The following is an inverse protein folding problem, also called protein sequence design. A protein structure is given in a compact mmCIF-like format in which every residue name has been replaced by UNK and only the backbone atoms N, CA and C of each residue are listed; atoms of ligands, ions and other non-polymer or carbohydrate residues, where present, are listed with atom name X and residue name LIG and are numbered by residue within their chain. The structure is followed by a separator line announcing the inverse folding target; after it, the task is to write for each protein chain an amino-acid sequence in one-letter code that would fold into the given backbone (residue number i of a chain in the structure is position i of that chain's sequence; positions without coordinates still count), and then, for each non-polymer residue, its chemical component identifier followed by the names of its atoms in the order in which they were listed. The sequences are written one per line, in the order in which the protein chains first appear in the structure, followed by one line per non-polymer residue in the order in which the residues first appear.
data_IF_566618611028
#
_entry.id   IF_566618611028
#
_cell.length_a   1.000
_cell.length_b   1.000
_cell.length_c   1.000
_cell.angle_alpha   90.00
_cell.angle_beta   90.00
_cell.angle_gamma   90.00
#
_symmetry.space_group_name_H-M   'P 1'
#
loop_
_entity.id
_entity.type
_entity.pdbx_description
1 polymer ?
#
# COMPACT_ATOMS: atom_id res chain seq x y z
N UNK A 1 1.62 -24.49 10.29
CA UNK A 1 2.32 -23.43 9.33
C UNK A 1 2.37 -22.43 10.69
N UNK A 2 3.51 -22.41 11.30
CA UNK A 2 3.58 -21.38 12.29
C UNK A 2 4.66 -20.17 12.37
N UNK A 3 3.99 -19.22 11.40
CA UNK A 3 4.78 -17.67 10.94
C UNK A 3 4.89 -17.07 12.24
N UNK A 4 6.49 -16.56 12.24
CA UNK A 4 6.74 -15.91 13.52
C UNK A 4 5.81 -14.42 13.70
N UNK A 5 6.35 -13.96 15.24
CA UNK A 5 5.17 -12.54 15.82
C UNK A 5 5.89 -11.85 14.94
N UNK A 6 5.01 -10.68 14.30
CA UNK A 6 4.87 -10.11 13.60
C UNK A 6 6.53 -9.00 14.19
N UNK A 7 7.45 -8.87 13.96
CA UNK A 7 8.65 -7.97 13.57
C UNK A 7 8.23 -6.74 13.40
N UNK A 8 7.98 -6.28 14.68
CA UNK A 8 7.81 -4.69 14.81
C UNK A 8 6.64 -4.35 15.68
N UNK A 9 7.11 -3.63 16.90
CA UNK A 9 6.15 -3.24 18.09
C UNK A 9 4.95 -1.94 17.36
N UNK A 10 5.21 -1.49 16.18
CA UNK A 10 4.62 0.03 15.71
C UNK A 10 3.30 -0.76 14.70
N UNK A 11 3.11 -1.86 14.42
CA UNK A 11 1.67 -2.39 13.83
C UNK A 11 1.29 -3.09 14.50
N UNK A 12 1.20 -2.94 16.13
CA UNK A 12 0.48 -3.86 16.98
C UNK A 12 -1.20 -3.12 17.24
N UNK A 13 -2.14 -3.79 17.22
CA UNK A 13 -3.31 -3.27 17.93
C UNK A 13 -3.41 -3.68 19.25
N UNK A 14 -4.05 -2.95 20.47
CA UNK A 14 -4.55 -3.24 21.38
C UNK A 14 -5.86 -4.15 21.39
N UNK A 15 -5.96 -5.28 22.46
CA UNK A 15 -7.16 -6.00 22.48
C UNK A 15 -7.86 -5.44 22.74
N UNK A 16 -9.30 -5.15 22.29
CA UNK A 16 -10.12 -4.04 22.32
C UNK A 16 -10.73 -2.62 21.78
N UNK A 17 -9.37 -2.63 20.78
CA UNK A 17 -9.29 -1.49 20.09
C UNK A 17 -9.83 -1.36 19.40
N UNK A 18 -11.55 -0.55 19.49
CA UNK A 18 -13.04 -0.86 18.47
C UNK A 18 -12.36 0.05 16.82
N UNK A 19 -11.26 0.90 16.52
CA UNK A 19 -11.25 1.98 15.94
C UNK A 19 -10.76 0.73 14.29
N UNK A 20 -11.70 1.25 13.17
CA UNK A 20 -11.77 0.81 12.09
C UNK A 20 -10.48 1.20 11.44
N UNK A 21 -9.52 0.08 10.65
CA UNK A 21 -8.96 0.08 10.09
C UNK A 21 -8.56 0.21 8.34
N UNK A 22 -7.71 1.19 7.90
CA UNK A 22 -7.10 1.66 6.74
C UNK A 22 -6.02 0.76 6.43
N UNK A 23 -5.65 -0.46 5.73
CA UNK A 23 -4.20 -1.29 6.02
C UNK A 23 -3.42 -0.52 4.54
N UNK A 24 -2.94 -0.20 4.35
CA UNK A 24 -1.67 0.40 3.23
C UNK A 24 -0.57 -0.76 3.12
N UNK A 25 -0.58 -1.15 1.61
CA UNK A 25 0.58 -2.11 1.48
C UNK A 25 1.19 -1.94 0.17
N UNK A 26 2.55 -1.79 0.14
CA UNK A 26 3.24 -1.78 -1.16
C UNK A 26 4.30 -3.01 -1.35
N UNK A 27 4.28 -3.16 -2.66
CA UNK A 27 5.04 -4.76 -2.73
C UNK A 27 5.00 -5.68 -1.87
N UNK A 28 6.26 -6.12 -1.02
CA UNK A 28 6.67 -7.23 -0.06
C UNK A 28 5.86 -6.03 1.39
N UNK A 29 5.07 -5.38 1.82
CA UNK A 29 4.41 -4.88 2.23
C UNK A 29 3.40 -5.32 3.34
N UNK A 30 2.95 -6.11 2.45
CA UNK A 30 1.65 -7.19 2.57
C UNK A 30 1.76 -8.11 3.59
N UNK A 31 3.22 -8.45 3.86
CA UNK A 31 3.21 -9.57 5.11
C UNK A 31 2.67 -8.84 6.64
N UNK A 32 3.07 -7.90 7.32
CA UNK A 32 2.95 -7.34 7.97
C UNK A 32 1.45 -7.31 8.57
N UNK A 33 0.73 -7.07 7.00
CA UNK A 33 -0.78 -6.09 7.42
C UNK A 33 -1.80 -7.93 7.07
N UNK A 34 -0.99 -9.05 6.76
CA UNK A 34 -1.66 -10.37 6.47
C UNK A 34 -1.40 -10.97 8.27
N UNK A 35 -0.38 -10.50 9.14
CA UNK A 35 -0.78 -10.93 10.20
C UNK A 35 -1.26 -10.03 11.53
N UNK A 36 -1.64 -8.81 10.92
CA UNK A 36 -2.83 -8.11 11.57
C UNK A 36 -4.06 -8.43 11.59
N UNK A 37 -4.30 -8.70 9.96
CA UNK A 37 -5.56 -9.49 9.40
C UNK A 37 -6.15 -10.76 10.03
N UNK A 38 -4.87 -11.66 10.29
CA UNK A 38 -4.89 -12.84 10.86
C UNK A 38 -5.59 -12.79 12.17
N UNK A 39 -5.04 -11.56 13.25
CA UNK A 39 -5.21 -11.31 14.83
C UNK A 39 -6.99 -11.27 14.69
N UNK A 40 -7.29 -10.38 13.60
CA UNK A 40 -8.70 -10.27 13.39
C UNK A 40 -9.70 -10.97 13.38
N UNK A 41 -9.16 -11.80 12.21
CA UNK A 41 -10.07 -13.14 11.97
C UNK A 41 -10.25 -13.80 12.91
N UNK A 42 -9.06 -14.07 13.92
CA UNK A 42 -9.27 -14.91 15.17
C UNK A 42 -9.98 -14.30 16.22
N UNK A 43 -9.83 -12.95 16.48
CA UNK A 43 -10.49 -12.08 17.43
C UNK A 43 -12.16 -12.36 17.02
N UNK A 44 -12.46 -12.10 15.79
CA UNK A 44 -14.14 -11.75 14.85
C UNK A 44 -14.67 -13.50 15.10
N UNK A 45 -13.64 -14.54 14.90
CA UNK A 45 -14.41 -16.16 15.29
C UNK A 45 -14.75 -16.59 16.46
N UNK A 46 -13.84 -15.86 17.45
CA UNK A 46 -14.02 -15.56 18.89
C UNK A 46 -15.51 -14.95 19.28
N UNK A 47 -15.81 -13.54 19.03
CA UNK A 47 -16.58 -12.74 19.28
C UNK A 47 -17.71 -12.57 18.22
N UNK A 48 -17.72 -12.84 17.10
CA UNK A 48 -18.21 -12.19 16.28
C UNK A 48 -18.46 -10.70 16.22
N UNK A 49 -16.95 -10.06 16.84
CA UNK A 49 -17.40 -8.87 16.48
C UNK A 49 -16.30 -7.92 16.06
N UNK A 50 -15.85 -7.44 15.22
CA UNK A 50 -14.47 -6.69 15.13
C UNK A 50 -14.28 -5.37 14.38
N UNK A 51 -13.40 -4.66 14.06
CA UNK A 51 -13.47 -3.58 13.62
C UNK A 51 -13.74 -3.59 12.03
N UNK A 52 -14.25 -2.59 10.89
CA UNK A 52 -14.10 -2.75 9.42
C UNK A 52 -12.63 -2.43 9.26
N UNK A 53 -11.93 -3.36 8.52
CA UNK A 53 -11.00 -2.91 7.94
C UNK A 53 -10.72 -3.12 6.58
N UNK A 54 -10.38 -2.26 6.20
CA UNK A 54 -9.72 -2.06 4.27
C UNK A 54 -8.69 -2.25 3.88
N UNK A 55 -7.89 -3.15 3.32
CA UNK A 55 -6.84 -3.50 2.67
C UNK A 55 -6.88 -2.80 1.20
N UNK A 56 -6.12 -1.54 1.02
CA UNK A 56 -5.46 -1.21 -0.06
C UNK A 56 -4.00 -1.41 -0.63
N UNK A 57 -3.64 -2.69 -1.41
CA UNK A 57 -2.57 -3.63 -2.15
C UNK A 57 -2.21 -2.55 -2.68
N UNK A 58 -1.07 -2.24 -2.77
CA UNK A 58 -0.21 -1.25 -4.31
C UNK A 58 1.06 -2.19 -4.85
N UNK A 59 0.74 -2.22 -6.20
CA UNK A 59 2.27 -2.65 -6.69
C UNK A 59 1.90 -2.02 -8.10
N UNK A 60 3.07 -2.28 -8.41
CA UNK A 60 3.86 -1.45 -9.81
C UNK A 60 2.88 -2.29 -11.08
N UNK A 61 3.13 -3.80 -11.36
CA UNK A 61 2.17 -4.78 -12.37
C UNK A 61 1.70 -5.50 -11.67
N UNK A 62 0.65 -5.81 -12.41
CA UNK A 62 -0.45 -6.87 -11.66
C UNK A 62 -0.01 -8.26 -11.13
N UNK A 63 1.09 -8.65 -11.93
CA UNK A 63 1.59 -10.11 -11.87
C UNK A 63 2.37 -10.16 -10.43
N UNK A 64 2.67 -8.99 -9.31
CA UNK A 64 3.19 -8.52 -8.27
C UNK A 64 2.17 -8.84 -6.96
N UNK A 65 0.54 -8.55 -7.53
CA UNK A 65 -0.53 -9.28 -6.71
C UNK A 65 -0.71 -10.66 -5.89
N UNK A 66 0.61 -10.88 -4.95
CA UNK A 66 0.39 -11.97 -4.26
C UNK A 66 -0.20 -12.27 -3.03
N UNK A 67 -0.89 -13.39 -2.68
CA UNK A 67 -1.76 -13.67 -1.92
C UNK A 67 -2.99 -13.22 -2.18
N UNK A 68 -3.72 -12.45 -3.69
CA UNK A 68 -4.54 -12.18 -4.15
C UNK A 68 -5.89 -13.40 -4.47
N UNK A 69 -5.84 -14.90 -4.58
CA UNK A 69 -6.90 -15.56 -4.35
C UNK A 69 -7.16 -15.36 -3.07
N UNK A 70 -6.33 -15.78 -2.00
CA UNK A 70 -6.53 -15.62 -0.51
C UNK A 70 -7.40 -14.14 0.00
N UNK A 71 -6.65 -13.30 -0.49
CA UNK A 71 -7.48 -12.46 0.35
C UNK A 71 -9.17 -11.70 -0.48
N UNK A 72 -9.23 -12.07 -1.53
CA UNK A 72 -10.62 -12.29 -2.12
C UNK A 72 -11.70 -13.00 -1.59
N UNK A 73 -10.63 -14.52 -1.04
CA UNK A 73 -11.99 -15.57 -0.56
C UNK A 73 -12.07 -14.86 0.98
N UNK A 74 -11.12 -14.13 1.65
CA UNK A 74 -11.35 -13.62 2.89
C UNK A 74 -12.36 -12.60 2.75
N UNK A 75 -12.52 -11.44 1.72
CA UNK A 75 -13.48 -10.48 1.43
C UNK A 75 -14.59 -11.14 1.55
N UNK A 76 -15.12 -11.91 0.68
CA UNK A 76 -16.28 -12.77 0.33
C UNK A 76 -17.08 -13.83 1.74
N UNK A 77 -15.80 -13.83 2.31
CA UNK A 77 -16.04 -14.59 3.85
C UNK A 77 -16.27 -14.40 5.08
N UNK A 78 -16.01 -12.44 5.27
CA UNK A 78 -15.93 -11.83 6.06
C UNK A 78 -16.70 -10.49 5.91
N UNK A 79 -17.31 -10.33 6.72
CA UNK A 79 -18.34 -8.70 6.35
C UNK A 79 -17.44 -7.71 6.82
N UNK A 80 -16.46 -7.81 7.80
CA UNK A 80 -15.57 -6.73 8.47
C UNK A 80 -14.48 -6.76 7.20
N UNK A 81 -14.09 -7.09 6.36
CA UNK A 81 -12.94 -7.20 5.89
C UNK A 81 -13.32 -6.52 3.55
N UNK A 82 -12.50 -5.49 3.67
CA UNK A 82 -12.88 -5.32 2.20
C UNK A 82 -11.17 -5.32 1.59
N UNK A 83 -11.11 -5.53 0.01
CA UNK A 83 -10.09 -5.34 -0.51
C UNK A 83 -9.74 -5.17 -1.87
N UNK A 84 -8.83 -3.96 -1.77
CA UNK A 84 -8.99 -3.40 -3.46
C UNK A 84 -7.10 -3.60 -3.90
N UNK A 85 -7.35 -4.31 -4.66
CA UNK A 85 -6.03 -3.87 -5.90
C UNK A 85 -5.71 -2.81 -6.36
N UNK A 86 -4.41 -2.24 -6.65
CA UNK A 86 -3.95 -0.70 -6.92
C UNK A 86 -2.99 -0.92 -7.61
N UNK A 87 -2.73 -1.26 -9.02
CA UNK A 87 -1.46 -1.02 -9.69
C UNK A 87 -1.37 0.12 -10.43
N UNK A 88 -0.34 0.69 -10.24
CA UNK A 88 0.12 2.04 -10.46
C UNK A 88 1.06 1.91 -11.94
N UNK A 89 1.45 0.80 -12.74
CA UNK A 89 2.40 0.92 -13.99
C UNK A 89 1.66 0.55 -14.93
N UNK A 90 0.73 -0.44 -15.14
CA UNK A 90 0.18 -0.78 -15.97
C UNK A 90 -1.15 -0.34 -16.59
N UNK A 91 -1.23 0.61 -17.58
CA UNK A 91 -2.53 1.26 -17.94
C UNK A 91 -3.27 0.39 -18.92
N UNK A 92 -3.28 -0.92 -18.74
CA UNK A 92 -3.95 -2.07 -19.50
C UNK A 92 -5.14 -2.55 -17.66
N UNK A 93 -4.55 -2.52 -17.20
CA UNK A 93 -5.04 -2.90 -15.83
C UNK A 93 -6.45 -2.63 -15.40
N UNK A 94 -7.19 -3.54 -15.79
CA UNK A 94 -9.00 -3.16 -15.32
C UNK A 94 -9.53 -2.48 -14.36
N UNK A 95 -8.63 -2.75 -13.00
CA UNK A 95 -9.09 -2.51 -11.81
C UNK A 95 -8.43 -0.93 -11.48
N UNK A 96 -8.39 -1.03 -10.06
CA UNK A 96 -8.25 0.47 -9.38
C UNK A 96 -6.52 0.63 -10.04
N UNK A 97 -6.49 2.07 -10.67
CA UNK A 97 -5.18 2.53 -11.22
C UNK A 97 -4.58 3.74 -10.28
N UNK A 98 -2.98 3.96 -10.15
CA UNK A 98 -2.76 5.05 -9.98
C UNK A 98 -1.79 4.23 -8.25
N UNK A 99 -1.19 5.28 -7.73
CA UNK A 99 -0.30 5.48 -6.53
C UNK A 99 -1.61 4.35 -5.78
N UNK A 100 -0.99 3.60 -4.65
CA UNK A 100 -1.90 3.07 -3.63
C UNK A 100 -2.11 4.98 -2.79
N UNK A 101 -0.72 5.24 -2.17
CA UNK A 101 -1.49 6.09 -1.22
C UNK A 101 -2.48 7.48 -1.80
N UNK A 102 -2.82 7.57 -3.00
CA UNK A 102 -3.79 8.66 -3.36
C UNK A 102 -4.54 8.22 -3.82
N UNK A 103 -5.02 6.72 -3.86
CA UNK A 103 -6.14 5.92 -3.76
C UNK A 103 -6.68 6.03 -1.94
N UNK A 104 -5.40 5.45 -1.01
CA UNK A 104 -5.92 5.88 0.21
C UNK A 104 -6.62 6.72 0.47
N UNK A 105 -5.82 8.53 0.45
CA UNK A 105 -7.32 9.55 0.55
C UNK A 105 -7.71 9.78 0.09
N UNK A 106 -8.39 8.94 -0.79
CA UNK A 106 -10.03 9.10 -1.14
C UNK A 106 -10.50 8.07 -0.53
N UNK A 107 -10.34 7.19 0.53
CA UNK A 107 -11.11 6.27 1.25
C UNK A 107 -11.84 6.88 2.66
N UNK A 108 -12.54 6.60 3.00
CA UNK A 108 -13.55 7.22 4.86
C UNK A 108 -12.53 6.95 5.32
N UNK A 109 -11.53 8.21 6.14
CA UNK A 109 -10.55 8.39 6.99
C UNK A 109 -10.93 8.55 8.22
N UNK A 110 -12.24 8.84 8.46
CA UNK A 110 -13.15 9.94 10.12
C UNK A 110 -13.43 8.33 10.72
N UNK A 111 -12.75 8.05 11.87
CA UNK A 111 -12.84 7.44 12.87
C UNK A 111 -11.14 6.15 12.59
N UNK A 112 -11.20 6.49 11.64
CA UNK A 112 -9.70 4.76 11.36
C UNK A 112 -8.57 5.22 11.85
N UNK A 113 -7.93 4.42 12.25
CA UNK A 113 -6.13 4.02 12.49
C UNK A 113 -6.06 3.54 11.15
N UNK A 114 -4.85 4.36 9.85
CA UNK A 114 -4.34 3.65 8.84
C UNK A 114 -2.47 2.91 9.36
N UNK A 115 -2.81 1.90 8.48
CA UNK A 115 -1.28 0.97 9.09
C UNK A 115 -0.88 1.33 7.68
N UNK A 116 0.64 1.88 7.39
CA UNK A 116 1.13 2.13 5.95
C UNK A 116 2.08 1.01 6.04
N UNK A 117 2.72 0.01 4.96
CA UNK A 117 3.18 -1.12 4.84
C UNK A 117 4.05 -1.10 3.47
N UNK A 118 5.38 -0.88 3.57
CA UNK A 118 6.08 -1.16 2.13
C UNK A 118 7.11 -0.41 1.70
N UNK A 119 7.70 0.10 0.49
CA UNK A 119 9.01 0.24 0.04
C UNK A 119 9.06 2.16 0.60
N UNK A 120 10.36 2.86 0.59
CA UNK A 120 10.08 3.94 1.38
C UNK A 120 9.54 5.03 0.48
N UNK A 121 9.99 5.68 -1.14
CA UNK A 121 8.67 6.11 -1.88
C UNK A 121 7.21 5.87 -1.41
N UNK A 122 6.84 4.62 -1.44
CA UNK A 122 5.48 4.43 -1.07
C UNK A 122 4.77 4.94 0.08
N UNK A 123 5.48 4.18 0.88
CA UNK A 123 5.33 4.95 2.68
C UNK A 123 5.31 6.63 2.96
N UNK A 124 6.47 7.24 1.77
CA UNK A 124 6.12 8.69 2.04
C UNK A 124 5.38 9.74 1.45
N UNK A 125 4.93 9.01 -0.13
CA UNK A 125 4.00 9.46 -0.49
C UNK A 125 2.93 9.07 0.43
N UNK A 126 2.44 7.78 0.90
CA UNK A 126 0.97 7.58 1.40
C UNK A 126 0.68 8.12 2.89
N UNK A 127 1.90 8.51 3.53
CA UNK A 127 1.91 10.02 4.52
C UNK A 127 1.35 10.95 4.15
N UNK A 128 2.32 11.37 3.36
CA UNK A 128 2.13 12.90 2.59
C UNK A 128 0.30 12.83 2.47
N UNK A 129 -0.29 12.29 1.61
CA UNK A 129 -1.83 12.26 1.18
C UNK A 129 -2.60 11.98 1.83
N UNK A 130 -2.10 11.10 3.01
CA UNK A 130 -3.22 10.88 4.53
C UNK A 130 -3.21 12.56 4.90
N UNK A 131 -2.03 12.83 5.54
CA UNK A 131 -1.99 13.88 6.22
C UNK A 131 -2.91 14.98 5.26
N UNK A 132 -2.46 14.94 3.74
CA UNK A 132 -3.25 15.81 3.04
C UNK A 132 -4.58 16.25 2.96
N UNK A 133 -5.13 14.72 3.44
CA UNK A 133 -6.45 14.18 2.69
C UNK A 133 -7.60 14.55 4.96
N UNK A 134 -6.57 14.77 5.79
CA UNK A 134 -6.97 15.42 6.93
C UNK A 134 -6.47 14.36 7.76
N UNK A 135 -6.02 13.36 7.72
CA UNK A 135 -5.47 11.71 8.61
C UNK A 135 -4.74 12.94 9.98
N UNK A 136 -5.00 13.14 11.17
CA UNK A 136 -4.21 13.22 11.76
C UNK A 136 -3.06 12.69 12.04
N UNK A 137 -1.95 12.71 12.25
CA UNK A 137 -0.77 12.04 12.64
C UNK A 137 -0.72 10.95 13.42
N UNK A 138 -1.18 11.40 14.54
CA UNK A 138 -1.47 10.12 15.48
C UNK A 138 -2.21 8.64 15.19
N UNK A 139 -3.17 9.02 14.29
CA UNK A 139 -4.27 8.03 13.86
C UNK A 139 -2.92 7.14 12.52
N UNK A 140 -2.08 7.44 12.26
CA UNK A 140 -1.22 6.88 11.17
C UNK A 140 -0.37 6.02 12.00
N UNK A 141 0.29 4.71 11.85
CA UNK A 141 1.13 4.17 11.89
C UNK A 141 1.63 3.66 10.91
N UNK A 142 2.84 3.44 10.77
CA UNK A 142 3.75 3.10 9.94
C UNK A 142 4.91 2.39 10.00
N UNK A 143 5.66 1.25 9.00
CA UNK A 143 6.84 0.56 9.08
C UNK A 143 7.54 1.07 7.99
N UNK A 144 9.20 1.26 8.42
CA UNK A 144 9.90 1.31 6.95
C UNK A 144 10.77 0.06 7.12
N UNK A 145 10.36 -0.35 5.47
CA UNK A 145 11.44 -1.40 5.35
C UNK A 145 12.42 -1.32 4.67
N UNK A 146 13.72 -0.97 5.29
CA UNK A 146 14.78 -0.75 5.07
C UNK A 146 15.32 -2.19 4.66
N UNK A 147 15.62 -2.51 3.03
CA UNK A 147 16.31 -3.09 2.61
C UNK A 147 17.40 -2.46 2.62
N UNK A 148 18.72 -2.99 3.69
CA UNK A 148 19.91 -2.79 3.93
C UNK A 148 20.01 -2.85 1.56
N UNK A 149 20.38 -1.90 1.34
CA UNK A 149 20.61 -1.79 -0.07
C UNK A 149 21.75 -2.46 -0.39
N UNK A 150 21.05 -3.67 -1.60
CA UNK A 150 22.35 -4.43 -1.44
C UNK A 150 23.03 -3.65 -2.68
N UNK A 151 24.27 -4.26 -1.83
CA UNK A 151 26.03 -3.89 -2.38
C UNK A 151 25.91 -2.48 -2.91
N UNK A 152 25.83 -1.18 -2.14
CA UNK A 152 26.88 -0.42 -2.29
C UNK A 152 28.21 -0.30 -2.79
N UNK A 153 28.31 -0.58 -4.40
CA UNK A 153 29.50 -0.38 -5.09
C UNK A 153 30.22 0.89 -4.42
N UNK A 154 30.79 0.49 -3.41
CA UNK A 154 32.49 1.19 -3.07
C UNK A 154 33.16 1.50 -4.34
N UNK A 155 32.21 2.30 -5.39
CA UNK A 155 33.33 3.48 -6.17
C UNK A 155 34.29 4.01 -4.99
N UNK A 156 35.40 3.28 -4.76
CA UNK A 156 36.55 3.49 -4.35
C UNK A 156 37.31 5.01 -5.05
N UNK A 157 37.30 5.80 -4.25
CA UNK A 157 37.75 7.30 -5.10
C UNK A 157 39.31 7.26 -5.48
N UNK A 158 39.77 7.06 -6.76
CA UNK A 158 40.75 7.23 -7.64
C UNK A 158 42.04 7.86 -6.95
N UNK A 159 43.23 6.81 -6.25
CA UNK A 159 44.30 7.15 -5.48
C UNK A 159 45.08 8.20 -6.78
N UNK A 160 45.59 9.32 -6.44
CA UNK A 160 46.10 10.11 -6.99
C UNK A 160 47.48 9.96 -7.80
N UNK A 161 47.72 9.87 -8.54
CA UNK A 161 49.41 9.41 -9.27
C UNK A 161 49.48 8.57 -9.89
N UNK A 162 48.78 8.13 -11.34
CA UNK A 162 49.52 7.27 -12.32
C UNK A 162 49.08 8.13 -13.90
N UNK A 163 49.80 9.00 -14.05
CA UNK A 163 50.07 9.08 -15.56
C UNK A 163 50.09 7.91 -16.66
N UNK A 164 49.10 7.82 -17.59
CA UNK A 164 49.12 7.34 -19.03
C UNK A 164 48.84 8.11 -19.89
N UNK A 165 49.47 8.36 -20.81
CA UNK A 165 49.21 9.66 -22.06
C UNK A 165 48.53 8.62 -23.08
N UNK A 166 47.70 10.24 -23.89
CA UNK A 166 47.98 10.13 -25.27
C UNK A 166 46.81 8.91 -25.86
N UNK A 167 46.36 8.29 -27.09
CA UNK A 167 45.52 9.97 -28.05
C UNK A 167 44.59 9.32 -28.58
N UNK A 168 43.55 10.23 -29.53
CA UNK A 168 42.77 9.82 -30.13
C UNK A 168 41.30 9.57 -30.43
N UNK A 169 40.96 11.00 -30.31
CA UNK A 169 39.91 11.45 -31.23
C UNK A 169 39.10 10.63 -32.09
N UNK A 170 37.83 10.72 -31.81
CA UNK A 170 36.50 10.72 -32.82
C UNK A 170 35.09 10.76 -32.42
N UNK A 171 34.48 11.98 -33.00
CA UNK A 171 33.28 12.05 -32.55
C UNK A 171 32.05 11.99 -33.88
N UNK A 172 31.12 12.62 -34.06
CA UNK A 172 30.40 11.34 -34.47
C UNK A 172 29.78 11.36 -35.84
N UNK A 173 28.80 10.41 -36.15
CA UNK A 173 27.04 11.09 -37.28
C UNK A 173 26.02 11.14 -36.70
N UNK A 174 25.57 12.54 -36.92
CA UNK A 174 24.19 12.71 -36.70
C UNK A 174 23.03 11.84 -37.38
N UNK A 175 22.34 11.77 -37.44
CA UNK A 175 20.77 12.15 -38.31
C UNK A 175 19.39 12.08 -37.59
N UNK A 176 19.00 13.31 -38.08
CA UNK A 176 17.52 13.63 -37.79
C UNK A 176 16.27 12.95 -37.63
N UNK A 177 15.69 13.64 -36.77
CA UNK A 177 14.66 14.24 -36.26
C UNK A 177 13.12 13.28 -37.05
N UNK A 178 11.63 13.19 -36.54
CA UNK A 178 10.49 13.35 -37.12
C UNK A 178 10.10 13.49 -35.77
N UNK A 179 9.26 14.82 -35.33
CA UNK A 179 7.83 15.12 -34.59
C UNK A 179 7.03 14.48 -35.58
N UNK A 180 5.58 14.14 -34.45
CA UNK A 180 4.46 14.38 -35.22
C UNK A 180 3.56 14.18 -33.51
N UNK A 181 2.82 15.38 -33.24
CA UNK A 181 1.91 15.26 -31.92
C UNK A 181 0.24 14.67 -33.03
N UNK A 182 -0.45 13.58 -31.83
CA UNK A 182 -1.50 13.28 -31.72
C UNK A 182 -2.28 13.82 -30.32
N UNK A 183 -3.83 14.50 -30.63
CA UNK A 183 -4.38 15.22 -29.94
C UNK A 183 -5.10 14.17 -28.97
N UNK A 184 -5.42 14.43 -27.80
CA UNK A 184 -6.48 13.82 -26.59
C UNK A 184 -7.91 13.84 -27.02
N UNK A 185 -8.23 12.31 -26.53
CA UNK A 185 -10.09 11.61 -26.41
C UNK A 185 -10.28 11.44 -24.99
N UNK A 186 -11.58 11.63 -25.01
CA UNK A 186 -12.17 11.66 -23.38
C UNK A 186 -13.21 10.85 -22.53
N UNK A 187 -12.70 11.42 -21.15
CA UNK A 187 -13.69 10.99 -20.48
C UNK A 187 -13.84 9.37 -20.02
N UNK A 188 -13.12 8.96 -18.37
CA UNK A 188 -13.04 7.82 -17.90
C UNK A 188 -14.30 8.16 -16.61
N UNK A 189 -15.34 7.62 -16.93
CA UNK A 189 -16.49 8.00 -15.50
C UNK A 189 -15.58 7.47 -14.70
N UNK A 190 -16.20 8.21 -13.32
CA UNK A 190 -16.06 7.84 -12.08
C UNK A 190 -16.43 6.51 -11.61
N UNK A 191 -16.00 5.68 -10.74
CA UNK A 191 -16.83 4.34 -10.27
C UNK A 191 -17.27 5.03 -8.72
N UNK A 192 -18.94 4.23 -8.54
CA UNK A 192 -20.08 4.75 -7.59
C UNK A 192 -19.47 5.02 -6.25
N UNK A 193 -20.47 5.51 -5.50
CA UNK A 193 -20.48 5.42 -3.70
C UNK A 193 -20.29 4.27 -3.50
N UNK A 194 -20.09 3.69 -2.25
CA UNK A 194 -19.96 2.51 -1.25
C UNK A 194 -21.63 2.89 -0.80
N UNK A 195 -22.42 1.10 -1.32
CA UNK A 195 -24.07 1.31 -0.25
C UNK A 195 -23.28 1.17 0.82
N UNK A 196 -24.39 2.04 1.57
CA UNK A 196 -24.60 1.57 2.80
C UNK A 196 -25.32 0.41 3.33
N UNK A 197 -24.32 -0.49 3.66
CA UNK A 197 -25.27 -1.65 4.49
C UNK A 197 -25.42 -1.30 5.52
N UNK A 198 -26.38 -1.30 5.98
CA UNK A 198 -27.20 -1.35 7.52
C UNK A 198 -26.27 -1.60 8.36
N UNK A 199 -26.22 -0.25 9.22
CA UNK A 199 -26.61 0.39 11.01
C UNK A 199 -27.32 -1.10 11.42
N UNK A 200 -26.71 -2.14 12.13
CA UNK A 200 -27.78 -3.16 12.68
C UNK A 200 -27.58 -2.65 13.93
N UNK A 201 -28.12 -2.06 14.45
CA UNK A 201 -28.88 -1.74 15.51
C UNK A 201 -28.25 -2.53 17.09
N UNK A 202 -27.92 -2.11 18.29
CA UNK A 202 -27.29 -2.26 19.19
C UNK A 202 -28.42 -2.40 20.05
N UNK A 203 -28.89 -3.53 20.63
CA UNK A 203 -29.87 -4.04 21.68
C UNK A 203 -29.26 -4.03 22.68
N UNK A 204 -29.71 -3.56 23.77
CA UNK A 204 -28.79 -3.33 25.23
C UNK A 204 -29.09 -4.96 25.85
N UNK A 205 -28.20 -5.37 25.91
CA UNK A 205 -28.35 -6.41 27.37
C UNK A 205 -28.61 -5.71 28.77
N UNK A 206 -29.88 -5.43 29.22
CA UNK A 206 -30.30 -5.33 30.16
C UNK A 206 -29.36 -5.90 31.35
N UNK A 207 -28.59 -5.28 32.19
CA UNK A 207 -28.49 -6.26 33.54
C UNK A 207 -29.53 -6.80 34.74
N UNK A 208 -29.59 -7.44 35.65
CA UNK A 208 -30.18 -8.28 36.45
C UNK A 208 -31.37 -8.72 36.51
#
# INVERSE_FOLDING_TARGET
MKLGAPVGERLTRREGEARDLLLVAGGTGLAPLLAVLEQIDHEWQRSGTGPLVHLLHGVRMPWHLYDRPRLRELAQKRPWFDYTEVVSDDPSYPGTRGKVGTVAARQLLFGRTAMVCGGPQMVAHTLEQLAAAGMHPEHIKYEHFYYAAAGEHTIEPPLPGQETTSDEQQSPPQLSASDTPVDPGPDVPAPDAWPRRGQGLRIPRSAS
#
